data_IF_449163019117
#
_entry.id   IF_449163019117
#
_cell.length_a   1.000
_cell.length_b   1.000
_cell.length_c   1.000
_cell.angle_alpha   90.00
_cell.angle_beta   90.00
_cell.angle_gamma   90.00
#
_symmetry.space_group_name_H-M   'P 1'
#
loop_
_entity.id
_entity.type
_entity.pdbx_description
1 polymer ?
#
# COMPACT_ATOMS: atom_id res chain seq x y z
N UNK A 1 11.94 -18.94 -4.25
CA UNK A 1 11.92 -18.72 -4.72
C UNK A 1 11.39 -18.86 -4.99
N UNK A 2 11.38 -18.84 -4.54
CA UNK A 2 11.03 -19.45 -5.38
C UNK A 2 10.27 -18.94 -5.53
N UNK A 3 10.58 -19.38 -5.26
CA UNK A 3 10.76 -20.02 -5.89
C UNK A 3 10.56 -19.75 -6.83
N UNK A 4 10.45 -19.64 -6.61
CA UNK A 4 10.57 -20.17 -7.51
C UNK A 4 11.19 -21.21 -7.27
N UNK A 5 10.87 -21.60 -7.64
CA UNK A 5 11.95 -21.76 -7.99
C UNK A 5 11.74 -22.78 -8.38
N UNK A 6 12.20 -23.19 -8.29
CA UNK A 6 11.61 -23.08 -9.56
C UNK A 6 10.73 -23.05 -10.13
N UNK A 7 9.79 -22.90 -9.27
CA UNK A 7 8.56 -22.25 -10.29
C UNK A 7 9.28 -21.32 -11.01
N UNK A 8 8.64 -21.56 -12.46
CA UNK A 8 9.16 -20.01 -13.31
C UNK A 8 7.67 -19.92 -13.72
N UNK A 9 7.43 -18.10 -13.66
CA UNK A 9 6.64 -17.60 -14.51
C UNK A 9 6.91 -17.10 -15.19
N UNK A 10 5.76 -17.79 -16.00
CA UNK A 10 5.87 -17.20 -17.65
C UNK A 10 5.85 -16.16 -17.69
N UNK A 11 6.36 -15.48 -18.81
CA UNK A 11 6.67 -13.90 -19.55
C UNK A 11 5.36 -12.95 -19.24
N UNK A 12 5.44 -12.30 -18.78
CA UNK A 12 4.17 -11.36 -18.42
C UNK A 12 3.08 -11.33 -17.87
N UNK A 13 3.38 -12.74 -16.84
CA UNK A 13 2.65 -13.12 -15.44
C UNK A 13 3.26 -12.67 -14.36
N UNK A 14 2.52 -11.74 -13.32
CA UNK A 14 3.25 -11.01 -12.34
C UNK A 14 2.45 -11.67 -11.23
N UNK A 15 3.07 -12.42 -9.96
CA UNK A 15 2.38 -12.92 -8.90
C UNK A 15 2.64 -12.16 -7.92
N UNK A 16 1.57 -11.75 -6.90
CA UNK A 16 1.89 -10.56 -6.11
C UNK A 16 2.84 -11.21 -5.16
N UNK A 17 3.64 -10.60 -4.44
CA UNK A 17 4.12 -11.11 -3.04
C UNK A 17 3.60 -10.57 -1.62
N UNK A 18 2.85 -9.76 -2.02
CA UNK A 18 2.36 -8.33 -1.18
C UNK A 18 0.82 -8.27 -1.41
N UNK A 19 0.19 -8.25 -0.51
CA UNK A 19 -1.75 -8.20 -0.64
C UNK A 19 -1.85 -7.16 0.47
N UNK A 20 -2.67 -6.27 0.63
CA UNK A 20 -3.20 -5.23 1.14
C UNK A 20 -4.91 -5.69 2.03
N UNK A 21 -4.94 -5.75 3.29
CA UNK A 21 -6.16 -5.60 3.40
C UNK A 21 -6.88 -4.06 4.33
N UNK A 22 -7.74 -3.40 3.61
CA UNK A 22 -8.19 -2.44 3.53
C UNK A 22 -9.14 -2.28 4.98
N UNK A 23 -9.44 -1.40 5.68
CA UNK A 23 -10.56 -0.82 6.39
C UNK A 23 -11.73 -1.56 6.12
N UNK A 24 -12.14 -2.03 5.32
CA UNK A 24 -13.41 -2.28 5.12
C UNK A 24 -13.57 -3.98 4.97
N UNK A 25 -12.31 -4.58 5.10
CA UNK A 25 -12.10 -6.19 5.02
C UNK A 25 -11.58 -6.45 3.53
N UNK A 26 -11.66 -5.60 2.34
CA UNK A 26 -11.24 -6.43 1.12
C UNK A 26 -9.71 -6.46 1.73
N UNK A 27 -9.08 -7.27 0.39
CA UNK A 27 -8.27 -7.55 0.27
C UNK A 27 -7.53 -7.47 -1.13
N UNK A 28 -6.64 -6.61 -1.12
CA UNK A 28 -6.37 -6.77 -2.72
C UNK A 28 -4.60 -6.96 -2.67
N UNK A 29 -4.35 -7.63 -3.99
CA UNK A 29 -3.27 -7.94 -4.88
C UNK A 29 -2.23 -6.47 -4.40
N UNK A 30 -0.98 -6.61 -4.27
CA UNK A 30 -0.27 -5.11 -4.76
C UNK A 30 0.27 -5.67 -6.29
N UNK A 31 0.12 -4.54 -7.26
CA UNK A 31 0.56 -5.14 -8.60
C UNK A 31 2.21 -4.94 -8.44
N UNK A 32 2.68 -5.01 -9.43
CA UNK A 32 4.39 -4.95 -9.62
C UNK A 32 4.23 -3.71 -9.92
N UNK A 33 5.62 -2.72 -9.72
CA UNK A 33 5.83 -1.27 -9.68
C UNK A 33 5.51 -0.37 -8.57
N UNK A 34 5.15 0.90 -8.76
CA UNK A 34 4.42 1.93 -8.05
C UNK A 34 3.36 2.32 -8.43
N UNK A 35 2.27 1.69 -6.96
CA UNK A 35 1.00 2.01 -7.04
C UNK A 35 0.73 2.73 -5.72
N UNK A 36 -0.78 3.59 -6.33
CA UNK A 36 -1.39 4.79 -5.18
C UNK A 36 -2.46 4.51 -4.31
N UNK A 37 -2.25 4.80 -3.57
CA UNK A 37 -3.37 4.35 -2.56
C UNK A 37 -3.95 5.71 -2.17
N UNK A 38 -4.85 5.82 -2.51
CA UNK A 38 -6.49 6.74 -2.21
C UNK A 38 -7.35 6.67 -2.56
N UNK A 39 -8.15 8.14 -2.42
CA UNK A 39 -9.98 8.06 -3.20
C UNK A 39 -9.93 8.36 -4.34
N UNK A 40 -8.68 8.73 -5.31
CA UNK A 40 -8.96 9.20 -6.68
C UNK A 40 -9.54 7.44 -7.39
N UNK A 41 -10.78 7.81 -8.27
CA UNK A 41 -10.24 6.58 -9.21
C UNK A 41 -9.50 5.87 -9.96
N UNK A 42 -8.49 6.84 -9.94
CA UNK A 42 -7.19 6.17 -11.27
C UNK A 42 -6.18 5.17 -9.70
N UNK A 43 -6.62 5.34 -8.23
CA UNK A 43 -5.99 4.74 -7.71
C UNK A 43 -5.76 3.11 -8.03
N UNK A 44 -4.81 2.40 -7.50
CA UNK A 44 -4.84 0.99 -8.00
C UNK A 44 -5.65 0.67 -6.15
N UNK A 45 -4.89 1.12 -5.37
CA UNK A 45 -5.66 0.88 -4.23
C UNK A 45 -6.49 1.79 -3.49
N UNK A 46 -7.98 1.61 -3.96
CA UNK A 46 -8.42 3.17 -4.09
C UNK A 46 -9.29 2.66 -2.23
N UNK A 47 -9.51 3.83 -1.36
CA UNK A 47 -10.42 3.65 -0.83
C UNK A 47 -11.85 4.52 -1.06
N UNK A 48 -13.06 4.55 -0.54
CA UNK A 48 -14.33 5.15 -0.86
C UNK A 48 -14.20 6.26 -0.83
N UNK A 49 -15.05 6.73 -1.31
CA UNK A 49 -15.33 8.67 -1.84
C UNK A 49 -15.90 9.19 -0.02
N UNK A 50 -16.41 8.60 0.81
CA UNK A 50 -16.54 8.30 2.27
C UNK A 50 -15.58 8.58 3.07
N UNK A 51 -14.71 8.15 2.64
CA UNK A 51 -13.01 8.27 3.64
C UNK A 51 -12.77 9.74 3.51
N UNK A 52 -13.31 10.68 4.14
CA UNK A 52 -12.65 12.33 3.61
C UNK A 52 -11.45 12.57 4.12
N UNK A 53 -11.02 12.16 5.44
CA UNK A 53 -9.67 12.69 5.61
C UNK A 53 -8.77 11.66 4.44
N UNK A 54 -8.77 10.85 3.58
CA UNK A 54 -7.87 10.25 2.21
C UNK A 54 -7.94 11.25 1.55
N UNK A 55 -6.32 11.50 1.23
CA UNK A 55 -6.56 12.65 0.37
C UNK A 55 -6.72 11.39 -1.04
N UNK A 56 -6.85 12.33 -2.25
CA UNK A 56 -7.26 11.36 -3.71
C UNK A 56 -6.13 11.02 -3.79
N UNK A 57 -4.67 11.53 -4.09
CA UNK A 57 -3.56 10.33 -3.77
C UNK A 57 -3.03 10.61 -2.71
N UNK A 58 -3.31 9.53 -1.63
CA UNK A 58 -2.97 9.58 -0.22
C UNK A 58 -1.07 9.50 0.01
N UNK A 59 -0.75 7.92 -0.72
CA UNK A 59 0.67 7.78 -0.86
C UNK A 59 0.76 6.63 -1.49
N UNK A 60 1.81 6.04 -1.78
CA UNK A 60 2.10 5.41 -2.83
C UNK A 60 2.85 3.83 -2.26
N UNK A 61 3.08 2.78 -3.07
CA UNK A 61 3.39 1.65 -2.66
C UNK A 61 3.88 1.06 -3.46
N UNK A 62 5.83 0.59 -3.07
CA UNK A 62 6.18 -0.06 -4.33
C UNK A 62 6.90 -1.49 -3.57
N UNK A 63 6.85 -2.51 -4.31
CA UNK A 63 7.47 -3.55 -3.94
C UNK A 63 8.11 -3.77 -4.44
N UNK A 64 9.42 -4.29 -3.56
CA UNK A 64 11.04 -4.39 -4.34
C UNK A 64 11.58 -5.99 -4.00
N UNK A 65 10.43 -6.78 -3.82
CA UNK A 65 10.39 -8.39 -3.52
C UNK A 65 10.25 -8.52 -2.27
N UNK A 66 11.51 -7.86 -1.42
CA UNK A 66 11.73 -8.40 0.29
C UNK A 66 10.31 -7.59 0.90
N UNK A 67 10.64 -6.01 0.66
CA UNK A 67 9.62 -5.20 1.26
C UNK A 67 8.90 -4.29 -0.15
N UNK A 68 7.74 -3.88 0.89
CA UNK A 68 6.63 -2.91 0.11
C UNK A 68 7.39 -1.12 0.94
N UNK A 69 7.33 -0.73 -0.53
CA UNK A 69 7.99 0.78 0.13
C UNK A 69 7.29 1.98 0.17
N UNK A 70 6.64 2.21 1.68
CA UNK A 70 5.81 3.17 1.43
C UNK A 70 5.96 4.44 1.30
N UNK A 71 5.54 5.56 0.61
CA UNK A 71 5.70 7.21 0.78
C UNK A 71 4.26 7.79 0.53
N UNK A 72 4.09 8.57 1.80
CA UNK A 72 3.49 9.58 1.75
C UNK A 72 3.70 10.72 0.11
N UNK A 73 2.70 10.90 -0.59
CA UNK A 73 2.67 11.83 -1.34
C UNK A 73 2.22 13.39 -1.12
N UNK A 74 2.72 13.67 0.32
CA UNK A 74 2.12 15.23 0.50
C UNK A 74 0.80 15.33 0.79
N UNK A 75 0.18 14.19 1.71
CA UNK A 75 -1.38 13.95 2.04
C UNK A 75 -1.91 14.86 3.00
N UNK A 76 -2.74 15.55 3.02
CA UNK A 76 -3.21 16.61 3.58
C UNK A 76 -2.88 16.56 5.31
N UNK A 77 -3.72 15.35 5.33
CA UNK A 77 -4.07 14.21 6.91
C UNK A 77 -2.68 13.74 7.07
N UNK A 78 -2.54 13.28 6.17
CA UNK A 78 -0.54 12.54 7.27
C UNK A 78 -1.41 11.11 6.66
N UNK A 79 0.11 10.51 6.64
CA UNK A 79 0.51 8.62 6.59
C UNK A 79 0.76 8.24 8.12
N UNK A 80 0.36 7.54 8.78
CA UNK A 80 1.00 7.14 10.07
C UNK A 80 1.03 5.62 10.09
N UNK A 81 2.35 5.45 11.33
CA UNK A 81 2.86 3.85 11.65
C UNK A 81 2.84 4.22 12.95
N UNK A 82 2.39 2.82 13.38
CA UNK A 82 1.95 3.60 15.42
C UNK A 82 2.35 4.27 15.69
N UNK A 83 1.73 5.40 15.01
CA UNK A 83 0.71 6.46 16.04
C UNK A 83 1.47 7.88 15.48
N UNK A 84 2.49 7.61 14.62
CA UNK A 84 3.86 8.27 14.29
C UNK A 84 3.59 8.71 12.64
N UNK A 85 3.21 10.06 12.40
CA UNK A 85 3.54 10.85 11.22
C UNK A 85 4.30 10.62 10.14
N UNK A 86 4.08 9.73 9.18
CA UNK A 86 5.55 9.43 8.06
C UNK A 86 5.84 10.72 7.61
N UNK A 87 7.20 11.70 7.47
CA UNK A 87 7.39 12.57 7.12
C UNK A 87 7.10 12.36 5.16
N UNK A 88 6.17 13.40 4.62
CA UNK A 88 6.54 13.40 3.49
C UNK A 88 7.22 12.94 2.18
N UNK A 89 6.97 12.45 1.44
CA UNK A 89 8.57 11.94 0.41
C UNK A 89 10.00 10.91 1.22
N UNK A 90 9.38 10.41 2.52
CA UNK A 90 10.24 9.74 3.02
C UNK A 90 10.02 7.79 2.48
N UNK A 91 10.78 7.35 2.55
CA UNK A 91 10.40 6.16 2.17
C UNK A 91 10.09 5.02 3.74
N UNK A 92 9.62 4.18 3.25
CA UNK A 92 9.41 3.42 4.78
C UNK A 92 9.50 2.20 4.24
N UNK A 93 9.74 1.02 4.62
CA UNK A 93 9.72 -0.49 4.27
C UNK A 93 8.87 -1.34 5.07
N UNK A 94 8.19 -1.84 4.82
CA UNK A 94 6.78 -2.74 5.32
C UNK A 94 6.92 -3.90 4.92
N UNK A 95 6.65 -4.72 5.73
CA UNK A 95 6.81 -6.51 5.61
C UNK A 95 5.58 -6.91 5.72
N UNK A 96 5.48 -7.92 5.51
CA UNK A 96 4.09 -9.21 6.06
C UNK A 96 3.81 -8.45 7.31
N UNK A 97 2.51 -8.28 7.95
CA UNK A 97 1.96 -7.89 8.81
C UNK A 97 2.02 -6.91 9.52
N UNK A 98 2.78 -5.78 8.63
CA UNK A 98 2.72 -4.27 9.18
C UNK A 98 1.91 -3.68 8.42
N UNK A 99 1.71 -2.76 9.67
CA UNK A 99 0.46 -1.59 9.07
C UNK A 99 0.41 -0.59 9.03
N UNK A 100 -0.38 0.57 8.41
CA UNK A 100 0.05 2.25 8.50
C UNK A 100 -1.74 2.18 8.19
N UNK A 101 -1.99 3.80 8.84
CA UNK A 101 -3.36 4.04 8.66
C UNK A 101 -2.75 5.83 7.36
N UNK A 102 -4.24 5.78 6.81
CA UNK A 102 -4.12 6.88 5.96
C UNK A 102 -5.44 8.05 6.70
N UNK A 103 -5.08 9.25 7.18
CA UNK A 103 -5.80 10.14 7.49
C UNK A 103 -6.40 10.21 8.72
N UNK A 104 -6.77 9.34 9.57
CA UNK A 104 -7.07 8.59 10.23
C UNK A 104 -6.64 7.43 10.82
N UNK A 105 -6.97 7.20 12.10
CA UNK A 105 -6.87 5.32 12.39
C UNK A 105 -7.56 4.39 12.33
N UNK A 106 -8.93 4.96 11.94
CA UNK A 106 -9.76 3.99 11.37
C UNK A 106 -9.03 3.70 9.85
N UNK A 107 -8.93 4.10 8.96
CA UNK A 107 -8.43 4.14 7.71
C UNK A 107 -6.84 3.28 7.53
N UNK A 108 -6.98 2.03 8.36
CA UNK A 108 -6.04 0.77 8.96
C UNK A 108 -5.84 0.19 7.40
N UNK A 109 -4.39 0.00 6.69
CA UNK A 109 -4.42 -0.93 5.90
C UNK A 109 -3.43 -1.69 6.49
N UNK A 110 -3.03 -3.01 6.34
CA UNK A 110 -2.45 -4.08 6.59
C UNK A 110 -2.10 -4.81 5.46
N UNK A 111 -0.61 -4.87 6.04
CA UNK A 111 -0.46 -5.59 4.70
C UNK A 111 -0.14 -7.29 4.69
N UNK A 112 -0.41 -7.92 4.09
CA UNK A 112 -0.73 -9.43 4.59
C UNK A 112 0.99 -10.18 3.67
#
# INVERSE_FOLDING_TARGET
PGTVPGGTVPAGVYTPSFRVQLPDGRIIPVPAGKVAVGRDPSCQIRLPESAAAVSRRHCTLESNGEFLILVDEGSRNGTFIHGKRVPAGTKVALKHGSSFCVGTSENRITVC
#
